data_IF_653794214211
#
_entry.id   IF_653794214211
#
_cell.length_a   1.000
_cell.length_b   1.000
_cell.length_c   1.000
_cell.angle_alpha   90.00
_cell.angle_beta   90.00
_cell.angle_gamma   90.00
#
_symmetry.space_group_name_H-M   'P 1'
#
loop_
_entity.id
_entity.type
_entity.pdbx_description
1 polymer ?
#
# COMPACT_ATOMS: atom_id res chain seq x y z
N UNK A 1 3.78 -15.48 -25.51
CA UNK A 1 4.55 -14.75 -24.21
C UNK A 1 5.70 -14.27 -25.53
N UNK A 2 6.46 -15.09 -26.59
CA UNK A 2 7.54 -14.13 -27.27
C UNK A 2 6.93 -12.78 -27.68
N UNK A 3 5.42 -12.92 -28.25
CA UNK A 3 5.30 -11.91 -29.69
C UNK A 3 5.09 -10.38 -28.24
N UNK A 4 4.99 -10.92 -26.53
CA UNK A 4 4.49 -9.60 -25.97
C UNK A 4 5.70 -9.22 -25.27
N UNK A 5 6.01 -10.35 -25.08
CA UNK A 5 8.21 -9.99 -24.22
C UNK A 5 8.80 -8.72 -25.28
N UNK A 6 8.63 -9.28 -26.66
CA UNK A 6 9.18 -8.32 -27.88
C UNK A 6 8.54 -6.77 -27.80
N UNK A 7 7.41 -6.54 -27.77
CA UNK A 7 6.45 -5.73 -27.65
C UNK A 7 6.96 -4.80 -26.19
N UNK A 8 6.81 -5.12 -25.31
CA UNK A 8 7.12 -4.44 -23.55
C UNK A 8 7.90 -5.02 -23.06
N UNK A 9 8.83 -5.92 -23.22
CA UNK A 9 10.35 -6.36 -22.83
C UNK A 9 10.39 -5.86 -21.33
N UNK A 10 9.27 -6.08 -20.81
CA UNK A 10 9.42 -6.25 -19.31
C UNK A 10 8.59 -7.45 -18.55
N UNK A 11 9.11 -8.76 -19.58
CA UNK A 11 8.88 -10.23 -19.40
C UNK A 11 10.71 -10.45 -19.04
N UNK A 12 10.46 -11.06 -17.51
CA UNK A 12 11.94 -12.21 -17.41
C UNK A 12 11.50 -14.05 -17.21
N UNK A 13 11.94 -14.46 -17.83
CA UNK A 13 11.90 -16.43 -17.96
C UNK A 13 12.84 -16.09 -17.19
N UNK A 14 12.62 -17.08 -16.02
CA UNK A 14 13.61 -17.92 -14.92
C UNK A 14 13.55 -19.09 -15.73
N UNK A 15 15.01 -19.74 -15.76
CA UNK A 15 15.55 -21.02 -16.19
C UNK A 15 15.07 -22.09 -14.96
N UNK A 16 13.77 -22.02 -14.81
CA UNK A 16 13.45 -23.04 -13.28
C UNK A 16 12.20 -23.52 -13.57
N UNK A 17 11.60 -24.54 -13.64
CA UNK A 17 10.04 -24.98 -13.64
C UNK A 17 8.69 -24.08 -12.79
N UNK A 18 8.19 -23.42 -13.62
CA UNK A 18 6.91 -23.11 -12.81
C UNK A 18 6.90 -23.93 -11.47
N UNK A 19 6.75 -22.97 -10.22
CA UNK A 19 6.56 -23.53 -8.76
C UNK A 19 6.00 -22.32 -7.59
N UNK A 20 5.64 -22.92 -6.73
CA UNK A 20 5.38 -21.91 -5.82
C UNK A 20 6.23 -22.36 -4.55
N UNK A 21 7.39 -23.17 -4.14
CA UNK A 21 8.36 -23.82 -2.96
C UNK A 21 9.34 -24.25 -3.06
N UNK A 22 9.59 -23.78 -4.26
CA UNK A 22 11.05 -24.41 -5.13
C UNK A 22 11.64 -23.65 -5.36
N UNK A 23 12.03 -22.10 -4.64
CA UNK A 23 13.01 -21.80 -5.24
C UNK A 23 12.99 -20.34 -5.98
N UNK A 24 11.45 -20.26 -6.64
CA UNK A 24 11.36 -19.18 -7.25
C UNK A 24 11.87 -17.61 -6.70
N UNK A 25 11.18 -17.45 -5.45
CA UNK A 25 11.60 -16.05 -4.95
C UNK A 25 13.04 -15.34 -4.87
N UNK A 26 14.43 -17.01 -4.56
CA UNK A 26 15.40 -16.69 -4.53
C UNK A 26 16.25 -16.73 -6.17
N UNK A 27 15.48 -17.16 -6.88
CA UNK A 27 15.94 -17.15 -8.30
C UNK A 27 15.71 -15.67 -8.91
N UNK A 28 14.04 -14.82 -8.96
CA UNK A 28 14.13 -13.60 -8.57
C UNK A 28 14.69 -12.79 -7.85
N UNK A 29 15.49 -13.18 -7.12
CA UNK A 29 16.13 -11.87 -6.38
C UNK A 29 17.85 -12.20 -6.53
N UNK A 30 18.09 -13.29 -7.25
CA UNK A 30 19.25 -13.57 -7.80
C UNK A 30 19.74 -12.87 -9.44
N UNK A 31 17.98 -12.85 -9.82
CA UNK A 31 17.99 -12.33 -11.25
C UNK A 31 18.05 -10.52 -11.38
N UNK A 32 17.58 -10.03 -9.91
CA UNK A 32 17.56 -8.87 -9.47
C UNK A 32 18.74 -8.30 -9.23
N UNK A 33 19.38 -8.72 -8.37
CA UNK A 33 20.37 -8.41 -7.89
C UNK A 33 22.07 -8.40 -9.26
N UNK A 34 21.51 -9.29 -10.41
CA UNK A 34 22.63 -8.88 -11.44
C UNK A 34 21.51 -7.50 -12.72
N UNK A 35 20.77 -7.89 -12.78
CA UNK A 35 19.74 -7.49 -14.23
C UNK A 35 19.10 -6.36 -13.67
N UNK A 36 18.27 -6.25 -12.52
CA UNK A 36 17.37 -4.91 -11.94
C UNK A 36 18.09 -3.55 -12.11
N UNK A 37 18.00 -3.14 -12.96
CA UNK A 37 18.68 -1.64 -13.42
C UNK A 37 17.73 -0.67 -13.40
N UNK A 38 17.20 0.82 -13.16
CA UNK A 38 17.05 1.56 -13.37
C UNK A 38 17.02 3.08 -13.64
N UNK A 39 15.86 3.90 -14.37
CA UNK A 39 16.74 5.31 -15.31
C UNK A 39 17.57 5.75 -14.00
N UNK A 40 18.24 6.97 -14.34
CA UNK A 40 19.12 7.41 -13.25
C UNK A 40 17.74 8.76 -12.68
N UNK A 41 18.12 9.79 -11.98
CA UNK A 41 17.04 10.56 -11.31
C UNK A 41 17.59 11.90 -12.43
N UNK A 42 16.26 11.97 -13.15
CA UNK A 42 15.87 12.70 -14.43
C UNK A 42 15.82 14.26 -12.98
N UNK A 43 16.83 15.13 -13.53
CA UNK A 43 16.81 16.48 -12.59
C UNK A 43 14.86 17.20 -12.68
N UNK A 44 14.89 17.51 -11.24
CA UNK A 44 13.00 18.35 -10.60
C UNK A 44 13.94 18.08 -9.25
N UNK A 45 13.14 19.51 -8.09
CA UNK A 45 12.98 19.87 -7.04
C UNK A 45 13.53 19.23 -5.89
N UNK A 46 13.85 17.91 -6.42
CA UNK A 46 13.77 16.64 -5.39
C UNK A 46 15.52 15.96 -5.43
N UNK A 47 16.39 17.21 -5.65
CA UNK A 47 18.04 17.11 -6.34
C UNK A 47 18.70 16.30 -5.66
N UNK A 48 18.58 15.63 -4.22
CA UNK A 48 19.26 14.67 -3.34
C UNK A 48 19.25 13.26 -3.72
N UNK A 49 20.00 13.26 -4.83
CA UNK A 49 20.42 11.79 -4.76
C UNK A 49 20.74 11.30 -3.60
N UNK A 50 20.24 9.66 -3.02
CA UNK A 50 20.93 9.05 -1.61
C UNK A 50 22.04 9.38 -2.48
N UNK A 51 23.48 9.64 -0.85
CA UNK A 51 24.60 9.45 -1.39
C UNK A 51 25.35 8.84 -0.08
N UNK A 52 26.29 8.16 -0.02
CA UNK A 52 26.85 6.98 0.76
C UNK A 52 26.17 5.62 0.82
N UNK A 53 25.61 5.12 -0.26
CA UNK A 53 25.50 4.14 -0.38
C UNK A 53 26.26 3.33 -0.89
N UNK A 54 26.71 2.07 -0.30
CA UNK A 54 28.22 1.04 -0.89
C UNK A 54 27.17 1.05 -2.59
N UNK A 55 26.39 1.24 -3.04
CA UNK A 55 25.58 0.43 -4.36
C UNK A 55 26.02 1.63 -5.71
N UNK A 56 25.36 3.15 -4.38
CA UNK A 56 25.20 4.19 -5.22
C UNK A 56 26.02 4.81 -6.57
N UNK A 57 27.44 4.49 -6.51
CA UNK A 57 28.33 4.25 -7.64
C UNK A 57 28.29 3.06 -9.17
N UNK A 58 27.77 2.08 -8.56
CA UNK A 58 26.84 1.05 -9.87
C UNK A 58 26.31 1.52 -10.56
N UNK A 59 26.41 1.24 -11.95
CA UNK A 59 25.87 1.48 -13.38
C UNK A 59 26.23 0.72 -13.59
N UNK A 60 25.36 0.52 -14.88
CA UNK A 60 25.20 -0.18 -16.07
C UNK A 60 24.79 0.54 -17.52
N UNK A 61 25.15 0.62 -18.70
CA UNK A 61 24.86 0.73 -19.81
C UNK A 61 23.01 0.39 -20.04
N UNK A 62 21.88 1.65 -20.22
CA UNK A 62 20.78 1.64 -20.36
C UNK A 62 20.22 0.43 -21.58
N UNK A 63 19.60 -0.46 -21.00
CA UNK A 63 18.93 -1.40 -21.61
C UNK A 63 17.97 -1.12 -23.01
N UNK A 64 17.69 -2.24 -24.01
CA UNK A 64 17.12 -1.63 -25.20
C UNK A 64 15.79 -1.06 -24.42
N UNK A 65 15.35 0.04 -24.76
CA UNK A 65 14.34 0.51 -24.13
C UNK A 65 13.02 -0.09 -24.95
N UNK A 66 11.84 0.55 -24.35
CA UNK A 66 10.18 -0.31 -24.10
C UNK A 66 9.01 1.18 -24.41
N UNK A 67 8.18 0.77 -25.34
CA UNK A 67 7.25 1.78 -25.21
C UNK A 67 7.03 2.70 -24.21
N UNK A 68 7.00 1.42 -22.98
CA UNK A 68 6.03 2.60 -21.87
C UNK A 68 7.11 3.07 -20.72
N UNK A 69 8.79 2.93 -21.07
CA UNK A 69 9.41 3.11 -20.25
C UNK A 69 9.58 4.82 -19.92
N UNK A 70 10.32 5.02 -19.18
CA UNK A 70 10.24 7.03 -18.87
C UNK A 70 10.84 7.74 -20.14
N UNK A 71 9.51 8.40 -20.32
CA UNK A 71 9.78 9.64 -21.39
C UNK A 71 11.25 10.14 -21.62
N UNK A 72 11.61 10.50 -20.71
CA UNK A 72 13.14 11.09 -20.13
C UNK A 72 14.24 10.02 -20.72
N UNK A 73 13.83 8.95 -20.34
CA UNK A 73 15.02 7.80 -20.93
C UNK A 73 14.74 7.39 -22.74
N UNK A 74 13.53 7.55 -23.04
CA UNK A 74 13.80 7.55 -24.48
C UNK A 74 14.06 8.95 -24.98
N UNK A 75 13.76 10.19 -24.37
CA UNK A 75 14.20 10.77 -25.52
C UNK A 75 15.77 11.29 -25.07
N UNK A 76 16.34 10.71 -23.85
CA UNK A 76 18.34 10.96 -23.67
C UNK A 76 18.82 9.45 -24.90
N UNK A 77 17.82 8.81 -25.13
CA UNK A 77 17.98 7.75 -26.10
C UNK A 77 18.27 8.30 -27.51
N UNK A 78 17.14 9.08 -27.93
CA UNK A 78 16.77 9.44 -29.25
C UNK A 78 17.80 10.64 -29.78
N UNK A 79 18.21 10.97 -28.65
CA UNK A 79 19.51 12.45 -28.45
C UNK A 79 20.68 11.87 -28.65
N UNK A 80 21.30 10.37 -28.29
CA UNK A 80 22.35 10.00 -28.05
C UNK A 80 23.31 10.18 -26.71
N UNK A 81 21.99 10.96 -26.12
CA UNK A 81 22.87 11.35 -24.77
C UNK A 81 22.15 10.44 -23.54
N UNK A 82 22.93 9.20 -23.91
CA UNK A 82 21.93 7.69 -23.24
C UNK A 82 23.26 8.16 -21.19
N UNK A 83 22.15 8.69 -20.31
CA UNK A 83 22.32 8.18 -18.88
C UNK A 83 22.75 6.63 -18.59
N UNK A 84 23.61 6.54 -18.12
CA UNK A 84 23.67 5.38 -17.71
C UNK A 84 22.75 5.02 -16.25
N UNK A 85 21.82 3.68 -16.45
CA UNK A 85 21.11 3.21 -15.31
C UNK A 85 21.89 3.04 -13.94
N UNK A 86 21.27 2.84 -13.23
CA UNK A 86 21.78 2.64 -11.46
C UNK A 86 21.13 1.60 -10.79
N UNK A 87 21.58 1.07 -9.27
CA UNK A 87 21.22 -0.13 -8.72
C UNK A 87 19.69 0.71 -7.83
N UNK A 88 18.62 -0.03 -8.30
CA UNK A 88 17.71 0.02 -7.48
C UNK A 88 17.56 0.11 -6.00
N UNK A 89 17.01 1.17 -5.27
CA UNK A 89 17.03 1.64 -3.57
C UNK A 89 16.36 -0.21 -3.05
N UNK A 90 15.33 -0.68 -3.82
CA UNK A 90 14.65 -1.55 -3.37
C UNK A 90 14.28 -2.49 -4.40
N UNK A 91 13.97 -3.81 -4.20
CA UNK A 91 13.64 -4.71 -4.99
C UNK A 91 12.29 -5.21 -3.99
N UNK A 92 11.04 -5.06 -4.97
CA UNK A 92 9.74 -5.22 -4.59
C UNK A 92 9.38 -6.60 -5.57
N UNK A 93 8.76 -7.60 -4.62
CA UNK A 93 8.11 -8.73 -4.89
C UNK A 93 6.96 -8.67 -4.56
N UNK A 94 5.58 -9.00 -5.56
CA UNK A 94 4.60 -8.81 -5.60
C UNK A 94 3.86 -9.89 -6.10
N UNK A 95 2.73 -10.51 -5.42
CA UNK A 95 1.70 -11.26 -6.24
C UNK A 95 1.08 -10.42 -7.57
N UNK A 96 0.27 -11.26 -8.60
CA UNK A 96 0.09 -10.93 -9.84
C UNK A 96 -1.49 -10.30 -9.71
N UNK A 97 -2.37 -10.54 -8.71
CA UNK A 97 -3.73 -10.27 -8.56
C UNK A 97 -3.54 -9.22 -7.28
N UNK A 98 -2.35 -8.61 -6.90
CA UNK A 98 -2.65 -7.57 -6.18
C UNK A 98 -2.83 -6.63 -6.42
N UNK A 99 -4.06 -5.70 -5.63
CA UNK A 99 -3.81 -4.17 -6.33
C UNK A 99 -2.24 -3.54 -5.65
N UNK A 100 -1.78 -2.06 -6.48
CA UNK A 100 -1.06 -1.67 -5.54
C UNK A 100 -1.20 0.10 -6.26
N UNK A 101 -0.60 0.75 -5.33
CA UNK A 101 -0.82 2.29 -5.50
C UNK A 101 1.07 2.64 -5.39
N UNK A 102 1.49 2.85 -6.76
CA UNK A 102 2.70 2.84 -6.62
C UNK A 102 3.50 3.89 -5.95
N UNK A 103 2.82 5.20 -6.18
CA UNK A 103 2.71 6.54 -6.06
C UNK A 103 3.12 6.60 -3.81
N UNK A 104 2.39 5.56 -3.66
CA UNK A 104 1.84 5.40 -1.90
C UNK A 104 3.24 4.39 -1.35
N UNK A 105 3.51 3.06 -2.23
CA UNK A 105 4.27 2.37 -1.89
C UNK A 105 5.74 3.32 -2.40
N UNK A 106 6.26 3.90 -3.05
CA UNK A 106 7.22 4.45 -3.13
C UNK A 106 7.47 5.71 -2.29
N UNK A 107 6.72 6.40 -1.68
CA UNK A 107 6.38 7.67 -0.67
C UNK A 107 6.71 6.54 0.49
N UNK A 108 6.48 5.56 0.57
CA UNK A 108 6.86 4.77 1.97
C UNK A 108 8.13 4.13 2.11
N UNK A 109 8.50 3.70 0.90
CA UNK A 109 9.70 3.17 0.89
C UNK A 109 11.22 4.12 0.85
N UNK A 110 10.64 5.60 0.50
CA UNK A 110 11.57 6.80 0.94
C UNK A 110 11.64 7.22 2.03
N UNK A 111 10.46 7.23 2.94
CA UNK A 111 10.83 7.11 4.18
C UNK A 111 11.59 6.77 4.74
N UNK A 112 11.67 5.00 4.52
CA UNK A 112 12.24 3.82 5.62
C UNK A 112 13.38 4.11 5.57
N UNK A 113 13.99 4.13 4.00
CA UNK A 113 15.36 4.77 3.50
C UNK A 113 15.94 5.53 3.99
N UNK A 114 15.31 6.40 4.21
CA UNK A 114 16.15 7.79 4.97
C UNK A 114 15.81 7.57 6.59
N UNK A 115 14.74 7.12 7.08
CA UNK A 115 14.93 7.33 8.55
C UNK A 115 16.06 7.05 9.12
N UNK A 116 17.06 7.24 9.80
CA UNK A 116 18.09 7.22 11.09
C UNK A 116 17.95 5.29 11.34
N UNK A 117 18.49 4.62 11.52
CA UNK A 117 18.31 3.52 11.94
C UNK A 117 18.89 3.79 13.55
N UNK A 118 17.24 2.97 13.88
CA UNK A 118 17.24 2.66 15.55
C UNK A 118 16.96 1.46 15.65
N UNK A 119 17.37 0.76 16.87
CA UNK A 119 17.26 -0.80 16.84
C UNK A 119 16.36 -0.99 17.55
N UNK A 120 15.24 -1.61 16.49
CA UNK A 120 14.06 -2.04 16.88
C UNK A 120 14.24 -2.97 17.57
N UNK A 121 13.83 -3.64 18.53
CA UNK A 121 13.71 -4.73 19.21
C UNK A 121 12.23 -5.25 19.37
N UNK A 122 12.50 -6.34 17.91
CA UNK A 122 11.76 -6.88 17.98
C UNK A 122 11.27 -8.84 18.94
N UNK A 123 10.48 -8.41 20.04
CA UNK A 123 10.83 -9.96 20.65
C UNK A 123 9.53 -10.18 19.99
N UNK A 124 10.40 -11.66 19.64
CA UNK A 124 9.52 -12.79 18.48
C UNK A 124 9.43 -13.63 19.60
N UNK A 125 7.92 -14.15 19.74
CA UNK A 125 7.29 -15.26 20.88
C UNK A 125 8.26 -16.42 20.03
N UNK A 126 8.67 -17.55 20.97
CA UNK A 126 9.16 -18.70 21.09
C UNK A 126 7.79 -19.60 20.93
N UNK A 127 8.08 -20.87 19.75
CA UNK A 127 6.91 -21.50 19.32
C UNK A 127 6.85 -22.50 20.51
N UNK A 128 6.21 -22.00 21.38
CA UNK A 128 5.54 -23.56 22.08
C UNK A 128 4.76 -23.37 23.37
N UNK A 129 3.90 -21.94 23.51
CA UNK A 129 2.61 -21.78 24.49
C UNK A 129 2.07 -20.66 23.85
N UNK A 130 1.03 -21.54 22.68
CA UNK A 130 -0.35 -20.69 22.96
C UNK A 130 -1.48 -22.07 22.25
N UNK A 131 -1.42 -22.76 22.79
CA UNK A 131 -2.52 -23.58 23.37
C UNK A 131 -3.03 -23.50 24.80
N UNK A 132 -4.10 -22.06 24.80
CA UNK A 132 -5.00 -22.10 26.48
C UNK A 132 -6.45 -21.89 25.11
N UNK A 133 -6.97 -22.87 25.29
CA UNK A 133 -8.52 -23.37 24.97
C UNK A 133 -9.26 -21.95 25.20
N UNK A 134 -9.76 -21.77 24.07
CA UNK A 134 -11.14 -21.21 24.76
C UNK A 134 -12.02 -22.24 25.08
N UNK A 135 -12.19 -21.73 26.42
CA UNK A 135 -13.36 -22.49 27.08
C UNK A 135 -14.53 -21.24 26.39
N UNK A 136 -15.36 -21.60 25.79
CA UNK A 136 -16.64 -21.47 25.63
C UNK A 136 -17.81 -21.40 26.68
N UNK A 137 -18.60 -20.55 27.34
CA UNK A 137 -19.25 -20.38 28.25
C UNK A 137 -20.48 -21.82 27.93
N UNK A 138 -20.70 -22.21 28.98
CA UNK A 138 -21.55 -23.38 28.94
C UNK A 138 -23.05 -22.87 29.15
N UNK A 139 -24.01 -23.29 27.88
CA UNK A 139 -25.49 -22.47 27.89
C UNK A 139 -26.27 -24.34 27.56
N UNK A 140 -26.77 -24.51 28.95
CA UNK A 140 -27.54 -25.88 28.94
C UNK A 140 -28.98 -25.58 27.89
N UNK A 141 -29.45 -26.42 27.07
CA UNK A 141 -30.52 -27.05 26.99
C UNK A 141 -30.23 -28.35 25.94
N UNK A 142 -30.76 -29.45 26.40
CA UNK A 142 -31.82 -30.88 26.10
C UNK A 142 -32.40 -30.81 24.91
N UNK A 143 -32.11 -31.74 24.27
CA UNK A 143 -33.03 -32.95 23.85
C UNK A 143 -32.56 -33.66 21.93
N UNK A 144 -32.73 -35.17 22.49
CA UNK A 144 -32.62 -36.09 21.54
C UNK A 144 -33.63 -35.48 20.34
N UNK A 145 -33.35 -36.21 18.59
CA UNK A 145 -33.82 -37.18 18.11
C UNK A 145 -33.23 -37.62 17.04
N UNK A 146 -33.12 -39.27 17.11
CA UNK A 146 -32.11 -39.93 15.54
C UNK A 146 -32.36 -39.94 14.48
N UNK A 147 -31.95 -40.58 13.58
CA UNK A 147 -31.72 -40.92 12.29
C UNK A 147 -30.85 -40.38 11.06
N UNK A 148 -30.70 -40.92 9.89
CA UNK A 148 -29.31 -41.29 10.24
C UNK A 148 -28.11 -40.90 8.19
N UNK A 149 -27.70 -41.36 8.46
CA UNK A 149 -26.21 -41.31 7.48
C UNK A 149 -26.87 -41.98 5.74
N UNK A 150 -25.64 -41.27 4.87
CA UNK A 150 -25.03 -42.03 3.97
C UNK A 150 -23.88 -41.04 3.54
N UNK A 151 -23.15 -42.17 3.81
CA UNK A 151 -21.20 -42.46 3.55
C UNK A 151 -21.33 -41.50 1.85
N UNK A 152 -20.04 -41.08 1.65
CA UNK A 152 -19.04 -41.27 0.58
C UNK A 152 -17.45 -40.70 0.46
N UNK A 153 -16.74 -41.61 0.97
CA UNK A 153 -15.38 -41.53 0.34
C UNK A 153 -14.56 -40.04 0.01
N UNK A 154 -13.41 -40.12 0.87
CA UNK A 154 -12.09 -39.33 0.69
C UNK A 154 -11.13 -40.37 1.41
N UNK A 155 -10.13 -41.05 0.55
CA UNK A 155 -9.72 -42.12 0.71
C UNK A 155 -8.48 -41.66 1.33
N UNK A 156 -7.27 -42.10 2.27
CA UNK A 156 -6.37 -42.16 3.05
C UNK A 156 -5.38 -41.93 2.58
N UNK A 157 -4.11 -41.75 3.01
CA UNK A 157 -2.79 -41.94 2.90
C UNK A 157 -2.17 -41.17 3.64
N UNK A 158 -1.63 -42.09 4.71
CA UNK A 158 -1.35 -42.40 6.27
C UNK A 158 0.84 -42.15 5.30
N UNK A 159 1.41 -40.79 6.50
CA UNK A 159 2.78 -41.62 7.17
C UNK A 159 2.61 -40.94 8.43
N UNK A 160 3.03 -41.95 9.63
CA UNK A 160 3.27 -41.69 10.72
C UNK A 160 4.78 -42.15 11.34
N UNK A 161 5.66 -40.97 11.57
CA UNK A 161 6.55 -40.81 12.41
C UNK A 161 7.11 -40.67 13.42
N UNK A 162 7.06 -41.46 14.24
CA UNK A 162 7.23 -41.46 16.18
C UNK A 162 8.35 -40.43 16.12
N UNK A 163 8.63 -39.45 17.06
CA UNK A 163 9.77 -39.51 17.58
C UNK A 163 9.31 -39.13 19.30
N UNK A 164 9.47 -40.28 19.99
CA UNK A 164 9.52 -40.44 21.51
C UNK A 164 10.45 -39.21 22.54
N UNK A 165 9.66 -38.79 23.77
CA UNK A 165 10.29 -37.87 24.48
C UNK A 165 11.44 -38.77 25.58
N UNK A 166 12.57 -38.17 25.65
CA UNK A 166 13.17 -38.70 26.70
C UNK A 166 14.22 -37.36 27.67
N UNK A 167 13.21 -36.79 28.57
CA UNK A 167 14.39 -36.17 29.60
C UNK A 167 15.44 -35.64 29.55
N UNK A 168 15.28 -34.14 29.96
CA UNK A 168 16.53 -33.33 30.05
C UNK A 168 18.02 -33.62 30.66
N UNK A 169 19.03 -33.00 30.42
CA UNK A 169 20.20 -32.52 30.84
C UNK A 169 21.03 -31.07 30.94
N UNK A 170 20.62 -30.83 31.97
CA UNK A 170 21.58 -29.16 31.63
C UNK A 170 22.77 -29.00 31.52
N UNK A 171 23.69 -28.46 30.39
CA UNK A 171 24.53 -28.26 30.83
C UNK A 171 25.29 -27.05 29.68
N UNK A 172 25.28 -25.99 30.15
CA UNK A 172 26.22 -24.82 29.79
C UNK A 172 27.75 -25.18 29.82
N UNK A 173 28.39 -25.25 28.56
CA UNK A 173 29.90 -25.60 28.29
C UNK A 173 30.20 -24.69 26.72
N UNK A 174 30.86 -23.73 26.69
CA UNK A 174 31.47 -23.04 25.72
C UNK A 174 32.21 -24.08 24.57
N UNK A 175 32.41 -23.51 23.66
CA UNK A 175 33.21 -24.35 22.47
C UNK A 175 33.15 -23.38 21.04
N UNK A 176 34.77 -22.54 21.41
CA UNK A 176 34.87 -21.28 20.72
C UNK A 176 35.58 -21.55 19.50
N UNK A 177 34.97 -21.89 18.60
CA UNK A 177 35.41 -21.51 17.16
C UNK A 177 36.12 -20.34 17.04
N UNK A 178 37.50 -20.89 16.17
CA UNK A 178 38.56 -20.19 15.93
C UNK A 178 37.77 -19.12 15.30
N UNK A 179 38.41 -17.76 15.32
CA UNK A 179 37.83 -16.32 14.61
C UNK A 179 38.38 -16.37 13.07
N UNK A 180 37.22 -16.94 12.64
CA UNK A 180 37.15 -16.44 10.68
C UNK A 180 37.41 -15.10 10.60
N UNK A 181 38.29 -15.13 9.90
CA UNK A 181 38.98 -13.53 9.59
C UNK A 181 37.63 -12.70 9.33
N UNK A 182 37.56 -12.08 10.21
CA UNK A 182 36.11 -10.89 10.53
C UNK A 182 36.08 -10.17 8.85
N UNK A 183 34.66 -10.09 8.57
CA UNK A 183 34.28 -9.37 7.13
C UNK A 183 34.45 -7.93 7.77
N UNK A 184 35.10 -7.29 7.15
CA UNK A 184 35.26 -5.81 7.06
C UNK A 184 34.26 -5.19 6.21
N UNK A 185 33.45 -5.32 7.21
CA UNK A 185 31.97 -4.59 6.86
C UNK A 185 31.81 -3.60 7.10
N UNK A 186 32.35 -2.57 6.51
CA UNK A 186 32.27 -0.88 6.83
C UNK A 186 31.21 -0.61 5.72
N UNK A 187 30.26 -1.62 5.11
CA UNK A 187 29.22 -1.25 4.87
C UNK A 187 28.09 -0.78 5.75
N UNK A 188 27.61 0.55 5.72
CA UNK A 188 26.60 1.17 6.40
C UNK A 188 25.55 1.45 5.79
N UNK A 189 24.97 0.30 4.51
CA UNK A 189 23.97 0.67 4.15
C UNK A 189 22.59 0.14 4.73
N UNK A 190 21.40 0.95 4.91
CA UNK A 190 20.22 0.40 5.12
C UNK A 190 19.73 -1.15 5.11
N UNK A 191 19.51 -2.05 6.07
CA UNK A 191 18.94 -3.19 5.76
C UNK A 191 16.97 -3.32 6.04
N UNK A 192 16.47 -3.03 5.36
CA UNK A 192 15.39 -3.15 5.25
C UNK A 192 14.39 -3.97 4.67
N UNK A 193 13.33 -4.97 5.59
CA UNK A 193 12.11 -5.92 4.99
C UNK A 193 11.29 -5.34 5.56
N UNK A 194 10.63 -4.70 4.20
CA UNK A 194 9.77 -4.13 3.94
C UNK A 194 8.02 -4.74 4.06
N UNK A 195 7.11 -4.52 4.92
CA UNK A 195 5.58 -5.60 4.23
C UNK A 195 4.46 -5.47 4.78
N UNK A 196 4.05 -6.70 4.96
CA UNK A 196 3.02 -6.57 6.15
C UNK A 196 3.05 -8.07 6.79
N UNK A 197 3.92 -7.78 8.36
CA UNK A 197 4.29 -8.42 9.21
C UNK A 197 2.88 -9.38 9.41
N UNK A 198 3.36 -10.58 9.44
CA UNK A 198 2.14 -11.53 9.88
C UNK A 198 2.72 -12.10 11.05
N UNK A 199 1.74 -12.47 12.35
CA UNK A 199 2.37 -12.81 13.41
C UNK A 199 3.59 -12.33 13.97
N UNK A 200 3.93 -11.54 13.77
CA UNK A 200 5.19 -10.78 13.68
C UNK A 200 6.61 -11.76 13.33
N UNK A 201 6.05 -12.46 12.42
CA UNK A 201 7.37 -13.92 12.12
C UNK A 201 7.28 -13.75 10.56
N UNK A 202 7.16 -12.82 9.37
CA UNK A 202 7.39 -12.78 8.35
C UNK A 202 6.52 -11.78 7.68
N UNK A 203 6.99 -11.09 6.55
CA UNK A 203 6.33 -10.33 5.67
C UNK A 203 5.01 -10.99 4.94
N UNK A 204 4.42 -10.84 4.69
CA UNK A 204 3.02 -11.95 3.93
C UNK A 204 2.86 -11.30 3.32
N UNK A 205 1.27 -11.85 2.25
CA UNK A 205 -0.13 -11.34 1.53
C UNK A 205 1.13 -10.90 0.51
N UNK A 206 0.34 -10.61 -0.15
CA UNK A 206 0.11 -9.64 -1.99
C UNK A 206 1.88 -9.10 -2.15
N UNK A 207 2.54 -8.70 -1.29
CA UNK A 207 4.02 -7.88 -1.56
C UNK A 207 4.66 -7.61 -0.05
N UNK A 208 6.07 -8.08 -0.67
CA UNK A 208 7.11 -7.18 -0.13
C UNK A 208 8.14 -6.65 -0.47
N UNK A 209 9.07 -6.25 0.28
CA UNK A 209 10.14 -5.15 -0.47
C UNK A 209 11.40 -5.37 0.37
N UNK A 210 12.83 -5.60 -0.27
CA UNK A 210 14.13 -5.72 0.49
C UNK A 210 15.09 -4.80 0.06
N UNK A 211 15.68 -3.95 0.71
CA UNK A 211 16.49 -3.37 0.35
C UNK A 211 17.44 -3.37 -0.68
N UNK A 212 18.24 -2.55 -1.31
CA UNK A 212 18.92 -3.95 -2.34
C UNK A 212 19.97 -4.10 -1.62
N UNK A 213 20.51 -3.66 -0.34
CA UNK A 213 21.94 -4.47 -0.11
C UNK A 213 21.38 -5.98 0.79
N UNK A 214 19.93 -6.55 1.13
CA UNK A 214 19.50 -7.76 1.37
C UNK A 214 19.41 -8.43 -0.19
N UNK A 215 18.97 -7.88 -0.92
CA UNK A 215 18.58 -8.45 -2.38
C UNK A 215 20.41 -8.74 -2.85
N UNK A 216 21.24 -7.65 -2.80
CA UNK A 216 22.64 -8.27 -3.05
C UNK A 216 23.01 -9.65 -2.76
N UNK A 217 22.20 -9.87 -0.72
CA UNK A 217 23.28 -10.65 -0.18
C UNK A 217 22.32 -12.13 0.10
N UNK A 218 21.12 -11.71 -0.33
CA UNK A 218 20.32 -13.16 -0.80
C UNK A 218 20.46 -13.92 -2.05
N UNK A 219 20.98 -13.12 -2.99
CA UNK A 219 21.65 -13.80 -4.23
C UNK A 219 23.12 -14.24 -4.16
N UNK A 220 24.11 -13.76 -3.16
CA UNK A 220 25.19 -14.08 -3.50
C UNK A 220 25.23 -15.49 -2.39
N UNK A 221 24.86 -14.88 -1.02
CA UNK A 221 24.92 -16.02 0.31
C UNK A 221 25.43 -17.86 -0.18
N UNK A 222 26.23 -18.18 0.26
CA UNK A 222 25.78 -19.52 -0.18
C UNK A 222 25.13 -20.70 0.41
N UNK A 223 24.48 -20.16 2.03
CA UNK A 223 23.83 -20.61 2.84
C UNK A 223 22.34 -20.47 2.12
N UNK A 224 22.25 -19.35 2.13
CA UNK A 224 20.94 -19.30 1.29
C UNK A 224 20.16 -19.96 0.17
N UNK A 225 21.03 -20.16 -0.54
CA UNK A 225 21.02 -20.64 -2.08
C UNK A 225 20.37 -22.39 -1.65
N UNK A 226 20.91 -22.88 -0.35
CA UNK A 226 20.39 -23.99 -0.09
C UNK A 226 19.09 -24.24 0.92
N UNK A 227 18.49 -22.94 1.00
CA UNK A 227 17.56 -22.59 1.70
C UNK A 227 16.32 -22.00 0.93
N UNK A 228 16.20 -23.11 -0.01
CA UNK A 228 15.02 -22.43 -1.24
C UNK A 228 13.66 -23.09 -1.02
N UNK A 229 14.13 -24.45 -0.38
CA UNK A 229 12.35 -25.35 -0.45
C UNK A 229 11.79 -24.72 1.00
N UNK A 230 10.32 -24.51 0.29
CA UNK A 230 9.00 -24.02 1.81
C UNK A 230 8.36 -22.85 1.06
N UNK A 231 7.63 -22.83 1.76
CA UNK A 231 6.68 -22.05 1.13
C UNK A 231 7.43 -20.43 1.66
N UNK A 232 7.65 -19.53 0.37
CA UNK A 232 8.18 -18.62 0.10
C UNK A 232 8.46 -18.00 1.00
N UNK A 233 7.78 -16.52 1.41
CA UNK A 233 7.38 -15.75 2.25
C UNK A 233 8.64 -16.15 3.56
N UNK A 234 8.14 -17.59 4.00
CA UNK A 234 8.64 -17.57 5.61
C UNK A 234 9.94 -17.64 4.79
N UNK A 235 10.59 -18.33 4.06
CA UNK A 235 12.00 -18.92 3.60
C UNK A 235 12.61 -17.13 3.19
N UNK A 236 12.10 -16.43 2.94
CA UNK A 236 12.37 -15.21 2.58
C UNK A 236 12.70 -14.73 4.20
N UNK A 237 11.51 -14.99 4.99
CA UNK A 237 11.80 -14.19 6.89
C UNK A 237 12.96 -15.08 7.57
N UNK A 238 13.26 -16.58 7.04
CA UNK A 238 14.18 -17.46 7.20
C UNK A 238 15.44 -16.94 7.04
N UNK A 239 15.95 -16.32 5.47
CA UNK A 239 17.17 -15.71 5.68
C UNK A 239 17.32 -14.40 5.86
N UNK A 240 16.37 -13.32 6.36
CA UNK A 240 16.31 -12.45 7.43
C UNK A 240 17.19 -12.44 8.63
N UNK A 241 16.68 -13.76 9.28
CA UNK A 241 16.74 -13.92 10.43
C UNK A 241 18.37 -14.39 10.57
N UNK A 242 18.90 -15.48 9.63
CA UNK A 242 20.74 -15.45 9.63
C UNK A 242 21.29 -14.62 8.95
N UNK A 243 21.26 -13.50 8.39
CA UNK A 243 21.90 -12.60 8.17
C UNK A 243 23.09 -12.33 9.21
N UNK A 244 24.53 -12.49 9.06
CA UNK A 244 25.13 -11.83 9.74
C UNK A 244 24.82 -10.82 10.38
N UNK A 245 24.42 -9.29 10.18
CA UNK A 245 23.67 -7.92 10.62
C UNK A 245 22.12 -8.53 10.99
N UNK A 246 21.58 -9.25 11.21
CA UNK A 246 19.65 -10.23 11.29
C UNK A 246 19.45 -8.64 12.78
N UNK A 247 20.24 -8.59 13.27
CA UNK A 247 19.74 -7.34 14.28
C UNK A 247 19.49 -5.68 14.08
N UNK A 248 20.56 -5.73 13.10
CA UNK A 248 20.25 -4.53 12.17
C UNK A 248 18.79 -4.34 10.63
N UNK A 249 18.23 -5.39 10.67
CA UNK A 249 17.58 -5.15 9.92
C UNK A 249 16.25 -4.71 10.19
N UNK A 250 16.10 -3.36 9.95
CA UNK A 250 14.79 -3.03 9.94
C UNK A 250 13.44 -3.98 9.48
N UNK A 251 12.52 -4.77 10.12
CA UNK A 251 11.33 -4.89 9.85
C UNK A 251 10.39 -4.20 9.60
N UNK A 252 10.14 -3.37 8.87
CA UNK A 252 8.72 -2.54 8.89
C UNK A 252 8.00 -2.84 8.48
N UNK A 253 6.53 -3.23 9.21
CA UNK A 253 5.52 -3.57 8.99
C UNK A 253 4.36 -2.65 8.89
N UNK A 254 4.14 -2.86 7.28
CA UNK A 254 3.26 -1.49 6.79
C UNK A 254 2.30 -2.16 6.33
N UNK A 255 0.56 -1.74 6.55
CA UNK A 255 -0.57 -2.21 6.04
C UNK A 255 -1.03 -1.66 5.04
N UNK A 256 -0.35 -0.88 4.25
CA UNK A 256 0.11 -0.18 2.56
C UNK A 256 -1.54 -0.66 1.98
N UNK A 257 -1.66 0.31 0.56
CA UNK A 257 -3.16 -0.15 -0.08
C UNK A 257 -2.28 -1.39 -1.25
N UNK A 258 -2.47 -2.36 -0.15
CA UNK A 258 -1.89 -3.70 -0.76
C UNK A 258 -3.06 -4.49 -0.90
N UNK A 259 -3.99 -4.92 -1.34
CA UNK A 259 -4.86 -6.16 -1.34
C UNK A 259 -5.55 -6.72 -2.54
N UNK A 260 -5.80 -8.19 -2.27
CA UNK A 260 -6.75 -8.82 -3.26
C UNK A 260 -7.80 -7.98 -3.73
N UNK A 261 -8.25 -8.55 -5.25
CA UNK A 261 -9.32 -7.76 -5.29
C UNK A 261 -10.99 -8.03 -4.33
N UNK A 262 -11.52 -6.85 -4.10
CA UNK A 262 -12.92 -6.76 -3.15
C UNK A 262 -13.66 -8.25 -3.37
N UNK A 263 -13.80 -9.08 -4.01
CA UNK A 263 -14.35 -10.32 -4.74
C UNK A 263 -13.63 -12.00 -4.05
N UNK A 264 -12.19 -11.63 -3.76
CA UNK A 264 -11.70 -12.46 -3.57
C UNK A 264 -12.15 -13.40 -2.27
N UNK A 265 -12.17 -12.76 -0.99
CA UNK A 265 -13.10 -13.93 -0.20
C UNK A 265 -11.79 -14.02 0.87
N UNK A 266 -10.33 -14.02 0.58
CA UNK A 266 -9.42 -13.48 1.60
C UNK A 266 -9.29 -13.27 2.73
N UNK A 267 -8.23 -13.26 3.59
CA UNK A 267 -7.68 -12.01 4.53
C UNK A 267 -7.26 -10.89 4.13
N UNK A 268 -6.79 -10.99 2.90
CA UNK A 268 -6.53 -9.74 2.40
C UNK A 268 -7.09 -9.17 1.58
N UNK A 269 -8.64 -9.36 0.89
CA UNK A 269 -9.67 -8.75 0.14
C UNK A 269 -9.92 -7.52 0.81
N UNK A 270 -10.21 -6.06 -0.09
CA UNK A 270 -10.97 -4.71 0.80
C UNK A 270 -11.19 -4.15 -0.42
N UNK A 271 -12.27 -3.48 -0.38
CA UNK A 271 -13.17 -2.43 -1.48
C UNK A 271 -11.72 -1.48 -1.83
N UNK A 272 -12.16 -0.84 -2.90
CA UNK A 272 -10.91 -0.27 -3.49
C UNK A 272 -10.84 1.37 -2.84
N UNK A 273 -9.98 1.35 -2.44
CA UNK A 273 -9.39 2.43 -1.47
C UNK A 273 -8.89 3.89 -2.17
N UNK A 274 -9.33 4.43 -1.55
CA UNK A 274 -8.84 5.95 -2.48
C UNK A 274 -8.41 6.88 -1.62
N UNK A 275 -7.57 8.04 -2.18
CA UNK A 275 -7.09 8.85 -0.69
C UNK A 275 -7.86 9.27 -0.63
N UNK A 276 -8.87 10.50 -0.70
CA UNK A 276 -10.06 10.85 -0.42
C UNK A 276 -10.72 9.76 1.06
N UNK A 277 -11.03 8.58 0.52
CA UNK A 277 -11.33 7.92 1.60
C UNK A 277 -10.63 7.61 3.22
N UNK A 278 -9.14 7.78 3.10
CA UNK A 278 -8.03 7.45 3.84
C UNK A 278 -8.35 8.42 4.30
N UNK A 279 -8.26 9.95 4.06
CA UNK A 279 -8.12 10.88 4.54
C UNK A 279 -9.26 11.29 5.31
N UNK A 280 -10.68 10.97 5.10
CA UNK A 280 -11.74 10.94 5.67
C UNK A 280 -11.59 9.86 7.35
N UNK A 281 -11.32 8.86 7.04
CA UNK A 281 -11.20 8.00 8.49
C UNK A 281 -10.18 8.27 9.13
N UNK A 282 -8.71 8.92 8.71
CA UNK A 282 -7.70 9.29 9.33
C UNK A 282 -8.33 10.78 10.22
N UNK A 283 -9.53 11.60 9.26
CA UNK A 283 -10.21 12.51 9.98
C UNK A 283 -10.73 12.34 10.89
N UNK A 284 -11.31 11.01 11.22
CA UNK A 284 -12.57 10.83 11.80
C UNK A 284 -11.64 9.90 13.58
N UNK A 285 -10.67 9.74 12.74
CA UNK A 285 -9.76 8.65 14.13
C UNK A 285 -8.71 10.21 14.77
N UNK A 286 -8.47 10.77 14.08
CA UNK A 286 -7.68 12.10 14.62
C UNK A 286 -8.72 12.48 15.61
N UNK A 287 -9.75 13.12 15.02
CA UNK A 287 -11.17 13.67 15.97
C UNK A 287 -11.38 12.74 17.32
N UNK A 288 -11.31 11.74 16.96
CA UNK A 288 -11.98 10.55 18.55
C UNK A 288 -10.40 10.83 19.08
N UNK A 289 -9.56 10.97 18.59
CA UNK A 289 -7.95 11.06 19.45
C UNK A 289 -7.96 12.35 20.15
N UNK A 290 -8.39 13.48 19.91
CA UNK A 290 -8.36 14.76 19.93
C UNK A 290 -9.48 14.80 21.28
N UNK A 291 -10.48 13.81 21.06
CA UNK A 291 -11.89 14.42 22.20
C UNK A 291 -11.48 13.08 23.50
N UNK A 292 -10.59 12.19 23.13
CA UNK A 292 -10.06 11.27 24.33
C UNK A 292 -9.01 12.40 25.37
N UNK A 293 -8.09 12.92 24.58
CA UNK A 293 -6.87 13.78 25.38
C UNK A 293 -7.74 15.06 25.82
N UNK A 294 -8.99 15.11 25.45
CA UNK A 294 -9.39 16.46 26.11
C UNK A 294 -9.80 16.12 27.18
N UNK A 295 -10.85 14.98 27.06
CA UNK A 295 -11.35 14.05 28.59
C UNK A 295 -10.67 13.88 29.69
N UNK A 296 -9.00 13.03 29.54
CA UNK A 296 -8.15 13.03 30.24
C UNK A 296 -7.56 14.11 30.44
N UNK A 297 -7.08 15.40 29.73
CA UNK A 297 -6.99 17.01 30.76
C UNK A 297 -7.48 17.34 31.70
N UNK A 298 -9.03 16.81 31.04
CA UNK A 298 -10.17 17.70 32.62
C UNK A 298 -10.12 16.42 33.86
N UNK A 299 -9.50 15.30 33.28
CA UNK A 299 -9.43 14.43 34.82
C UNK A 299 -8.36 15.01 35.98
N UNK A 300 -7.58 15.99 35.53
CA UNK A 300 -6.24 16.68 36.57
C UNK A 300 -5.82 15.25 36.82
N UNK A 301 -5.47 14.78 35.49
CA UNK A 301 -4.11 13.62 36.05
C UNK A 301 -3.00 14.64 36.40
N UNK A 302 -2.00 13.99 36.98
CA UNK A 302 -0.62 15.11 37.23
C UNK A 302 0.34 14.68 35.94
N UNK A 303 0.15 16.10 35.60
CA UNK A 303 1.44 16.02 34.50
C UNK A 303 2.92 14.46 34.42
N UNK A 304 2.79 13.58 33.52
CA UNK A 304 4.08 12.76 34.02
C UNK A 304 5.19 13.83 33.88
N UNK A 305 5.63 13.86 34.97
CA UNK A 305 7.41 14.56 35.72
C UNK A 305 8.22 13.61 34.34
N UNK A 306 8.80 14.41 33.64
CA UNK A 306 9.54 13.53 33.23
C UNK A 306 10.66 12.28 33.42
N UNK A 307 10.55 11.18 32.93
CA UNK A 307 11.55 10.27 33.18
C UNK A 307 10.86 8.91 32.97
N UNK A 308 10.43 8.11 31.83
CA UNK A 308 10.41 6.63 32.04
C UNK A 308 8.95 5.69 31.93
N UNK A 309 7.73 7.10 32.37
CA UNK A 309 6.31 6.21 32.12
C UNK A 309 5.92 6.18 30.76
N UNK A 310 5.78 5.14 29.93
CA UNK A 310 5.15 4.73 28.66
C UNK A 310 4.36 5.35 29.01
N UNK A 311 3.39 6.49 28.70
CA UNK A 311 2.10 7.09 28.27
C UNK A 311 1.01 5.46 27.88
N UNK A 312 0.40 4.92 28.64
CA UNK A 312 -0.57 4.04 28.55
C UNK A 312 -1.73 4.51 27.25
N UNK A 313 -1.14 5.05 26.67
CA UNK A 313 -1.99 5.50 25.66
C UNK A 313 -3.15 3.90 25.17
N UNK A 314 -4.57 3.95 25.16
CA UNK A 314 -5.22 3.43 24.51
C UNK A 314 -5.10 2.93 22.83
N UNK A 315 -4.42 4.13 22.39
CA UNK A 315 -3.91 3.73 21.29
C UNK A 315 -2.50 4.00 20.65
N UNK A 316 -2.38 2.84 19.99
CA UNK A 316 -0.57 2.81 19.59
C UNK A 316 -0.08 1.31 19.29
N UNK A 317 1.04 1.08 19.65
CA UNK A 317 1.83 -0.30 18.69
C UNK A 317 1.09 -1.23 19.96
N UNK A 318 0.58 -1.05 21.35
CA UNK A 318 0.84 -1.72 22.39
C UNK A 318 -0.98 -1.76 22.92
N UNK A 319 -1.79 -0.46 22.09
CA UNK A 319 -2.86 -0.32 22.51
C UNK A 319 -4.13 -0.88 21.79
N UNK A 320 -5.17 -1.51 22.30
CA UNK A 320 -6.48 -2.02 21.34
C UNK A 320 -7.19 -0.83 20.53
N UNK A 321 -6.96 -0.62 19.37
CA UNK A 321 -7.81 0.41 18.39
C UNK A 321 -9.36 -0.09 18.43
N UNK A 322 -10.31 0.58 18.69
CA UNK A 322 -11.63 0.29 18.89
C UNK A 322 -12.23 -0.39 17.74
N UNK A 323 -12.75 -0.92 18.05
CA UNK A 323 -13.67 -2.05 16.60
C UNK A 323 -14.58 -1.11 15.15
N UNK A 324 -14.93 0.06 15.97
CA UNK A 324 -15.08 0.89 14.91
C UNK A 324 -14.48 1.84 13.97
N UNK A 325 -12.89 1.74 14.23
CA UNK A 325 -12.40 2.08 13.61
C UNK A 325 -11.78 1.01 12.30
N UNK A 326 -12.15 0.00 12.50
CA UNK A 326 -11.72 -1.11 11.77
C UNK A 326 -13.23 -1.64 10.82
N UNK A 327 -13.85 -0.35 10.60
CA UNK A 327 -14.78 -0.65 9.73
C UNK A 327 -14.83 -0.48 8.17
N UNK A 328 -15.29 -1.31 7.18
CA UNK A 328 -15.05 -1.11 6.21
C UNK A 328 -17.18 -1.16 5.47
N UNK A 329 -16.77 -0.37 4.39
CA UNK A 329 -18.08 -0.62 3.26
C UNK A 329 -18.35 -1.64 2.67
N UNK A 330 -17.40 -2.51 2.25
CA UNK A 330 -17.58 -3.88 1.23
C UNK A 330 -17.18 -4.88 1.50
N UNK A 331 -16.21 -4.86 2.29
CA UNK A 331 -15.27 -6.15 3.31
C UNK A 331 -15.32 -6.37 4.69
N UNK A 332 -15.87 -7.65 5.01
CA UNK A 332 -16.49 -7.95 6.16
C UNK A 332 -15.36 -9.24 6.38
N UNK A 333 -14.47 -9.32 7.24
CA UNK A 333 -13.16 -10.00 7.31
C UNK A 333 -13.96 -11.98 7.63
N UNK A 334 -13.66 -12.42 6.92
CA UNK A 334 -14.54 -13.61 6.85
C UNK A 334 -15.51 -14.16 5.85
N UNK A 335 -16.36 -13.25 5.23
CA UNK A 335 -17.11 -12.97 4.92
C UNK A 335 -17.05 -13.24 3.30
N UNK A 336 -17.97 -13.50 2.37
CA UNK A 336 -17.75 -13.21 0.77
C UNK A 336 -18.57 -11.70 0.86
N UNK A 337 -17.78 -11.21 -0.15
CA UNK A 337 -18.34 -9.94 -0.40
C UNK A 337 -19.84 -10.33 -1.32
N UNK A 338 -20.77 -9.11 -0.84
CA UNK A 338 -22.05 -9.48 -1.57
C UNK A 338 -22.57 -7.96 -1.89
N UNK A 339 -23.36 -7.86 -3.03
CA UNK A 339 -23.63 -6.58 -3.51
C UNK A 339 -24.55 -5.99 -2.43
N UNK A 340 -25.06 -4.62 -2.16
CA UNK A 340 -25.63 -3.88 -1.34
C UNK A 340 -27.06 -4.27 -2.34
N UNK A 341 -27.20 -4.37 -3.35
CA UNK A 341 -28.57 -4.37 -4.13
C UNK A 341 -28.64 -5.61 -5.53
N UNK A 342 -29.21 -6.18 -5.59
CA UNK A 342 -29.22 -7.32 -6.79
C UNK A 342 -28.69 -6.64 -8.32
N UNK A 343 -27.76 -7.71 -8.77
CA UNK A 343 -26.97 -7.83 -9.89
C UNK A 343 -28.17 -7.23 -11.65
N UNK A 344 -28.86 -7.80 -10.53
CA UNK A 344 -30.07 -7.23 -12.23
C UNK A 344 -30.77 -5.78 -12.25
N UNK A 345 -30.12 -5.20 -11.05
CA UNK A 345 -30.68 -3.34 -11.02
C UNK A 345 -29.46 -2.88 -11.24
N UNK A 346 -28.24 -2.95 -11.22
CA UNK A 346 -26.98 -2.79 -11.58
C UNK A 346 -26.66 -2.56 -12.62
N UNK A 347 -26.06 -1.24 -13.37
CA UNK A 347 -25.01 -1.23 -14.36
C UNK A 347 -23.86 -1.64 -13.78
N UNK A 348 -23.27 -2.35 -15.10
CA UNK A 348 -21.29 -2.61 -15.03
C UNK A 348 -21.21 -1.25 -14.07
N UNK A 349 -21.00 0.07 -14.53
CA UNK A 349 -20.59 1.14 -13.56
C UNK A 349 -20.50 0.77 -12.27
N UNK A 350 -22.36 1.02 -12.35
CA UNK A 350 -22.36 0.81 -10.45
C UNK A 350 -21.82 0.20 -9.68
N UNK A 351 -22.32 -1.37 -10.39
CA UNK A 351 -21.80 -2.59 -9.95
C UNK A 351 -20.26 -2.45 -9.26
N UNK A 352 -19.36 -1.83 -10.02
CA UNK A 352 -17.48 -1.61 -10.15
C UNK A 352 -17.83 -0.71 -8.83
N UNK A 353 -18.83 0.55 -8.34
CA UNK A 353 -18.83 1.48 -7.72
C UNK A 353 -19.26 0.85 -6.24
N UNK A 354 -20.22 0.01 -6.54
CA UNK A 354 -20.12 -0.59 -4.95
C UNK A 354 -19.06 -0.97 -4.59
N UNK A 355 -17.86 -1.71 -5.31
CA UNK A 355 -16.55 -2.12 -4.72
C UNK A 355 -15.51 -0.95 -4.20
N UNK A 356 -16.23 0.15 -4.88
CA UNK A 356 -15.60 1.20 -3.72
C UNK A 356 -15.88 1.39 -2.08
N UNK A 357 -14.50 1.13 -1.38
CA UNK A 357 -14.88 1.94 -0.16
C UNK A 357 -15.48 3.54 0.14
N UNK A 358 -16.19 3.71 1.07
CA UNK A 358 -16.74 4.60 1.46
C UNK A 358 -17.36 5.85 0.57
N UNK A 359 -17.70 4.59 -0.82
CA UNK A 359 -19.10 5.44 -1.78
C UNK A 359 -20.32 5.03 -0.94
N UNK A 360 -20.85 6.24 -1.59
CA UNK A 360 -22.32 6.23 -1.31
C UNK A 360 -22.85 4.72 -1.75
N UNK A 361 -22.86 4.12 -2.62
CA UNK A 361 -23.23 3.08 -3.37
C UNK A 361 -23.44 1.42 -2.50
N UNK A 362 -21.82 1.67 -2.22
CA UNK A 362 -21.38 0.50 -1.02
C UNK A 362 -21.67 0.87 0.26
N UNK A 363 -22.56 1.96 0.53
CA UNK A 363 -22.68 2.37 1.82
C UNK A 363 -24.35 1.87 2.14
N UNK A 364 -25.25 1.57 0.77
CA UNK A 364 -26.38 0.92 0.71
C UNK A 364 -26.72 -0.64 1.18
N UNK A 365 -28.08 -0.11 2.09
CA UNK A 365 -28.24 -1.73 3.07
C UNK A 365 -29.83 -1.64 2.05
N UNK A 366 -29.59 -2.30 1.25
CA UNK A 366 -30.93 -3.30 0.72
C UNK A 366 -32.05 -2.60 0.45
N UNK A 367 -31.71 -1.29 -0.28
CA UNK A 367 -32.87 -0.44 -0.24
C UNK A 367 -33.77 -0.46 -1.53
N UNK A 368 -34.60 -0.78 -2.29
CA UNK A 368 -35.07 -0.60 -3.66
C UNK A 368 -35.51 0.68 -3.97
N UNK A 369 -34.02 1.06 -5.29
CA UNK A 369 -34.50 2.95 -5.49
C UNK A 369 -33.72 3.47 -5.05
N UNK A 370 -32.73 3.25 -4.23
CA UNK A 370 -31.60 4.26 -3.80
C UNK A 370 -30.37 4.47 -4.06
N UNK A 371 -30.73 3.41 -5.18
CA UNK A 371 -29.26 3.50 -6.17
C UNK A 371 -28.53 4.81 -7.06
N UNK A 372 -30.25 5.58 -7.82
CA UNK A 372 -29.70 6.68 -8.34
C UNK A 372 -29.22 7.80 -7.43
N UNK A 373 -30.08 7.81 -6.66
CA UNK A 373 -28.83 8.96 -5.78
C UNK A 373 -27.95 8.66 -4.96
N UNK A 374 -27.73 7.47 -4.92
CA UNK A 374 -25.97 7.62 -4.15
C UNK A 374 -25.18 7.36 -5.96
N UNK A 375 -25.66 6.71 -6.58
CA UNK A 375 -24.74 7.11 -7.79
C UNK A 375 -24.61 8.73 -8.52
N UNK A 376 -25.41 9.51 -8.55
CA UNK A 376 -25.44 10.53 -8.57
C UNK A 376 -24.70 11.73 -7.80
N UNK A 377 -24.47 11.11 -6.23
CA UNK A 377 -23.64 11.91 -5.17
C UNK A 377 -22.07 11.19 -5.39
N UNK A 378 -21.90 9.93 -6.29
CA UNK A 378 -20.56 9.69 -5.91
C UNK A 378 -19.43 10.49 -6.79
N UNK A 379 -17.93 10.51 -5.63
CA UNK A 379 -16.95 11.08 -5.82
C UNK A 379 -16.58 11.01 -7.34
N UNK A 380 -16.01 12.41 -7.97
CA UNK A 380 -15.24 12.17 -9.58
C UNK A 380 -13.45 11.89 -8.98
N UNK A 381 -13.17 11.47 -10.05
CA UNK A 381 -11.77 11.19 -9.68
C UNK A 381 -10.59 12.28 -9.08
N UNK A 382 -11.42 13.65 -9.72
CA UNK A 382 -10.39 14.39 -8.98
C UNK A 382 -10.40 14.45 -7.48
N UNK A 383 -11.51 14.37 -7.27
CA UNK A 383 -11.90 14.33 -5.86
C UNK A 383 -11.16 12.98 -4.58
N UNK A 384 -11.44 11.96 -5.29
CA UNK A 384 -10.93 10.64 -5.17
C UNK A 384 -9.50 10.59 -4.89
N UNK A 385 -9.02 10.92 -5.73
CA UNK A 385 -7.44 10.93 -5.80
C UNK A 385 -6.81 12.76 -4.97
N UNK A 386 -7.64 13.35 -4.73
CA UNK A 386 -7.43 14.91 -3.66
C UNK A 386 -6.83 15.80 -4.93
N UNK A 387 -6.96 15.97 -6.00
CA UNK A 387 -6.27 16.46 -7.48
C UNK A 387 -4.58 15.70 -7.77
N UNK A 388 -4.40 14.73 -6.69
CA UNK A 388 -2.45 14.19 -6.93
C UNK A 388 -2.74 13.59 -7.98
N UNK A 389 -1.70 13.06 -8.77
CA UNK A 389 -1.32 12.44 -9.81
C UNK A 389 -1.06 10.95 -9.00
N UNK A 390 -2.32 10.06 -8.43
CA UNK A 390 -1.43 8.62 -7.76
C UNK A 390 -2.62 8.19 -8.81
N UNK A 391 -3.02 8.30 -9.45
CA UNK A 391 -4.32 7.26 -10.45
C UNK A 391 -4.07 6.81 -11.67
N UNK A 392 -2.56 7.27 -12.15
CA UNK A 392 -2.10 6.89 -13.26
C UNK A 392 -1.09 5.55 -12.64
N UNK A 393 -0.97 5.03 -11.54
CA UNK A 393 0.27 4.13 -11.52
C UNK A 393 -0.14 3.03 -10.70
N UNK A 394 -0.92 2.26 -11.31
CA UNK A 394 -1.51 1.13 -10.08
C UNK A 394 -1.26 -0.04 -11.52
N UNK A 395 -0.29 -0.97 -10.99
CA UNK A 395 -0.28 -2.04 -11.07
C UNK A 395 -1.47 -3.28 -10.73
N UNK A 396 -2.27 -3.88 -11.80
CA UNK A 396 -2.64 -5.41 -11.92
C UNK A 396 -1.61 -6.06 -12.73
N UNK A 397 -0.94 -6.79 -12.18
CA UNK A 397 0.27 -7.73 -12.89
C UNK A 397 -0.23 -9.13 -12.91
N UNK A 398 -1.35 -9.18 -13.86
CA UNK A 398 -1.84 -10.54 -14.42
C UNK A 398 -3.39 -11.40 -13.22
N UNK A 399 -3.64 -12.18 -14.17
CA UNK A 399 -5.09 -12.57 -13.57
C UNK A 399 -5.19 -13.73 -13.04
N UNK A 400 -5.66 -14.03 -11.80
CA UNK A 400 -6.43 -14.84 -11.63
C UNK A 400 -7.65 -15.15 -12.15
N UNK A 401 -8.88 -13.80 -12.49
CA UNK A 401 -9.64 -13.65 -12.97
C UNK A 401 -9.83 -12.67 -13.67
N UNK A 402 -10.54 -12.46 -15.62
CA UNK A 402 -9.96 -11.58 -16.18
C UNK A 402 -10.87 -10.36 -15.80
N UNK A 403 -12.40 -10.32 -15.22
CA UNK A 403 -13.12 -9.44 -14.71
C UNK A 403 -12.48 -9.27 -13.53
N UNK A 404 -11.96 -8.98 -12.71
CA UNK A 404 -11.01 -8.33 -11.50
C UNK A 404 -10.32 -7.22 -12.19
N UNK A 405 -9.50 -8.14 -13.17
CA UNK A 405 -8.92 -6.89 -13.91
C UNK A 405 -9.66 -5.93 -14.65
N UNK A 406 -10.56 -6.03 -14.73
CA UNK A 406 -11.35 -5.14 -15.55
C UNK A 406 -12.18 -4.19 -14.97
N UNK A 407 -12.70 -4.68 -13.46
CA UNK A 407 -13.34 -4.35 -12.44
C UNK A 407 -12.35 -3.03 -11.30
N UNK A 408 -11.22 -3.65 -11.51
CA UNK A 408 -9.74 -2.43 -10.81
C UNK A 408 -9.78 -1.29 -11.76
N UNK A 409 -9.79 -1.70 -13.33
CA UNK A 409 -9.05 -1.12 -14.33
C UNK A 409 -10.21 0.46 -14.19
N UNK A 410 -11.24 -0.18 -14.78
CA UNK A 410 -12.96 0.55 -14.58
C UNK A 410 -12.88 1.14 -12.95
N UNK A 411 -12.86 0.89 -12.00
CA UNK A 411 -12.72 1.61 -10.72
C UNK A 411 -11.61 3.12 -10.52
N UNK A 412 -10.38 2.76 -10.56
CA UNK A 412 -8.98 3.61 -11.02
C UNK A 412 -9.14 4.23 -11.96
N UNK A 413 -8.94 3.80 -13.01
CA UNK A 413 -8.72 4.52 -14.23
C UNK A 413 -9.67 5.21 -15.41
N UNK A 414 -10.99 4.30 -15.23
CA UNK A 414 -12.29 5.16 -15.93
C UNK A 414 -13.21 6.25 -14.96
N UNK A 415 -13.89 6.71 -15.42
CA UNK A 415 -14.87 7.22 -14.74
C UNK A 415 -14.72 8.86 -15.39
N UNK A 416 -15.47 9.98 -14.92
CA UNK A 416 -15.46 11.27 -14.85
C UNK A 416 -14.34 12.06 -13.68
N UNK A 417 -13.51 13.07 -14.35
CA UNK A 417 -12.87 13.88 -13.52
C UNK A 417 -13.85 14.37 -12.30
N UNK A 418 -14.56 14.80 -12.69
CA UNK A 418 -15.63 15.96 -11.75
C UNK A 418 -17.26 14.92 -12.03
N UNK A 419 -17.65 15.10 -10.87
CA UNK A 419 -19.56 14.51 -11.42
C UNK A 419 -20.38 15.62 -11.82
N UNK A 420 -21.95 15.02 -12.53
CA UNK A 420 -22.30 16.29 -12.53
C UNK A 420 -22.96 16.67 -11.30
N UNK A 421 -23.09 16.26 -10.17
CA UNK A 421 -23.54 16.78 -8.58
C UNK A 421 -22.53 17.24 -8.46
N UNK A 422 -20.89 16.97 -8.52
CA UNK A 422 -19.93 18.21 -8.35
C UNK A 422 -20.16 19.53 -9.10
N UNK A 423 -20.11 19.40 -10.13
CA UNK A 423 -19.99 20.43 -11.30
C UNK A 423 -21.53 21.59 -10.85
N UNK A 424 -22.76 20.68 -10.84
CA UNK A 424 -23.53 21.60 -10.37
C UNK A 424 -22.88 22.28 -9.13
N UNK A 425 -22.59 21.62 -8.30
CA UNK A 425 -22.20 22.57 -6.25
C UNK A 425 -20.91 23.32 -6.42
N UNK A 426 -20.26 23.14 -7.81
CA UNK A 426 -18.98 24.29 -7.57
C UNK A 426 -19.61 25.88 -8.50
N UNK A 427 -20.88 25.44 -9.50
CA UNK A 427 -21.75 26.12 -10.08
C UNK A 427 -22.48 26.91 -9.27
N UNK A 428 -22.59 26.44 -8.36
CA UNK A 428 -23.46 27.34 -7.46
C UNK A 428 -22.92 27.69 -6.76
N UNK A 429 -21.95 27.53 -5.64
CA UNK A 429 -20.60 28.05 -5.32
C UNK A 429 -19.72 29.16 -5.89
N UNK A 430 -19.95 28.91 -6.94
CA UNK A 430 -19.32 30.45 -8.06
C UNK A 430 -20.44 31.50 -7.96
N UNK A 431 -21.55 31.01 -8.41
CA UNK A 431 -22.52 32.08 -8.15
C UNK A 431 -23.16 32.71 -7.11
N UNK A 432 -22.99 32.00 -5.54
CA UNK A 432 -22.97 32.60 -4.30
C UNK A 432 -21.84 33.61 -4.42
N UNK A 433 -20.17 33.31 -4.21
CA UNK A 433 -19.19 34.30 -4.26
C UNK A 433 -19.95 35.59 -5.06
N UNK A 434 -19.57 35.13 -6.36
CA UNK A 434 -20.16 36.81 -6.94
C UNK A 434 -21.57 37.65 -6.82
N UNK A 435 -21.81 36.51 -5.93
CA UNK A 435 -23.38 37.06 -5.14
C UNK A 435 -22.88 37.89 -4.27
N UNK A 436 -22.22 37.93 -3.59
CA UNK A 436 -21.48 38.11 -2.04
C UNK A 436 -20.53 39.06 -2.77
N UNK A 437 -19.58 39.33 -3.72
CA UNK A 437 -19.06 40.38 -4.09
C UNK A 437 -19.83 41.43 -4.89
N UNK A 438 -20.65 41.46 -5.67
CA UNK A 438 -21.74 42.26 -5.94
C UNK A 438 -22.95 42.83 -4.77
N UNK A 439 -22.93 42.32 -3.67
CA UNK A 439 -23.60 43.18 -2.62
C UNK A 439 -22.42 43.46 -1.51
N UNK A 440 -21.08 43.58 -1.99
CA UNK A 440 -19.91 44.53 -1.33
C UNK A 440 -19.56 45.52 -1.81
N UNK A 441 -19.86 45.53 -3.26
CA UNK A 441 -19.85 46.52 -4.21
C UNK A 441 -20.57 47.18 -4.12
N UNK A 442 -22.25 46.72 -4.23
CA UNK A 442 -23.76 47.86 -4.00
C UNK A 442 -23.31 48.16 -2.47
N UNK A 443 -23.21 47.96 -1.33
CA UNK A 443 -22.85 48.19 -0.35
C UNK A 443 -21.60 49.03 -0.13
N UNK A 444 -20.84 49.04 -0.63
CA UNK A 444 -19.92 50.47 -0.89
C UNK A 444 -19.98 51.25 -1.91
N UNK A 445 -20.95 51.07 -2.34
CA UNK A 445 -21.62 52.41 -3.57
C UNK A 445 -22.22 53.18 -2.67
N UNK A 446 -23.11 53.31 -1.79
CA UNK A 446 -23.57 54.17 -0.91
C UNK A 446 -22.86 54.68 -0.07
N UNK A 447 -21.61 54.85 0.03
CA UNK A 447 -20.76 55.38 1.27
C UNK A 447 -19.86 55.99 0.27
N UNK A 448 -19.50 56.12 -0.77
CA UNK A 448 -19.06 56.93 -1.95
C UNK A 448 -19.97 57.31 -3.06
N UNK A 449 -21.42 57.98 -2.61
CA UNK A 449 -22.08 58.91 -3.09
C UNK A 449 -21.82 59.77 -2.25
N UNK A 450 -21.55 60.63 -1.00
CA UNK A 450 -21.63 61.33 -0.61
C UNK A 450 -20.26 62.34 -0.39
N UNK A 451 -19.23 61.79 -1.57
CA UNK A 451 -18.22 62.80 -1.28
C UNK A 451 -17.63 62.95 -3.02
N UNK A 452 -18.27 62.44 -3.73
CA UNK A 452 -17.82 62.72 -5.36
C UNK A 452 -18.15 63.48 -5.96
N UNK A 453 -18.22 65.51 -5.70
CA UNK A 453 -18.54 66.65 -6.23
C UNK A 453 -17.47 66.97 -6.07
N UNK A 454 -15.73 66.85 -6.31
CA UNK A 454 -14.82 67.51 -6.78
C UNK A 454 -13.82 66.50 -7.47
N UNK A 455 -13.54 67.41 -8.44
CA UNK A 455 -11.81 67.03 -9.25
C UNK A 455 -12.25 65.72 -10.26
N UNK A 456 -12.33 66.28 -11.47
CA UNK A 456 -12.29 65.86 -12.53
C UNK A 456 -10.71 66.12 -13.23
N UNK A 457 -10.14 65.14 -13.51
CA UNK A 457 -9.09 65.45 -14.35
C UNK A 457 -8.61 63.69 -14.80
N UNK A 458 -8.27 63.80 -16.46
CA UNK A 458 -8.44 62.35 -17.17
C UNK A 458 -7.09 62.14 -17.12
N UNK A 459 -6.78 60.45 -17.05
CA UNK A 459 -5.34 60.05 -17.67
C UNK A 459 -5.34 58.71 -17.80
N UNK A 460 -5.69 57.85 -19.21
CA UNK A 460 -4.82 56.95 -19.27
C UNK A 460 -5.27 55.35 -19.35
N UNK A 461 -5.61 54.36 -20.15
CA UNK A 461 -5.73 53.21 -19.77
C UNK A 461 -4.53 52.55 -20.32
N UNK A 462 -4.03 51.50 -19.52
CA UNK A 462 -3.43 50.35 -20.45
C UNK A 462 -3.78 48.75 -19.63
N UNK A 463 -4.33 48.38 -20.49
CA UNK A 463 -4.82 46.86 -19.95
C UNK A 463 -3.79 45.63 -20.31
N UNK A 464 -3.82 44.92 -19.64
CA UNK A 464 -2.94 43.42 -19.57
C UNK A 464 -3.75 42.29 -19.09
N UNK A 465 -4.26 41.95 -19.73
CA UNK A 465 -4.91 40.11 -19.87
C UNK A 465 -3.20 39.01 -19.91
N UNK A 466 -4.22 37.89 -18.75
CA UNK A 466 -3.09 37.19 -19.09
C UNK A 466 -4.39 36.06 -19.32
N UNK A 467 -3.50 35.78 -20.90
CA UNK A 467 -3.76 34.18 -21.48
C UNK A 467 -3.14 33.33 -20.52
N UNK A 468 -2.81 32.31 -20.60
CA UNK A 468 -2.31 31.04 -20.96
C UNK A 468 -3.32 29.64 -20.58
N UNK A 469 -4.01 29.84 -21.39
CA UNK A 469 -4.93 28.26 -21.53
C UNK A 469 -4.22 26.90 -21.95
N UNK A 470 -3.28 26.29 -21.64
CA UNK A 470 -2.75 25.15 -22.00
C UNK A 470 -3.75 23.97 -22.38
N UNK A 471 -4.02 23.80 -23.71
CA UNK A 471 -5.21 22.75 -24.20
C UNK A 471 -4.42 21.63 -24.01
N UNK A 472 -4.67 20.49 -23.96
CA UNK A 472 -4.50 18.78 -24.07
C UNK A 472 -5.28 18.30 -25.46
N UNK A 473 -4.77 18.33 -26.17
CA UNK A 473 -5.52 17.53 -27.52
C UNK A 473 -5.19 16.21 -27.12
N UNK A 474 -6.06 14.79 -27.14
CA UNK A 474 -5.79 13.60 -27.40
C UNK A 474 -5.46 13.27 -28.80
N UNK A 475 -4.32 12.87 -29.12
CA UNK A 475 -3.88 11.69 -30.21
C UNK A 475 -4.24 10.39 -30.22
N UNK A 476 -5.11 9.98 -31.15
CA UNK A 476 -5.89 8.87 -30.72
C UNK A 476 -4.96 7.55 -31.08
#
# INVERSE_FOLDING_TARGET
MLTINTAYKDIVILPIHENMNGGKSHDFFQWASQHAWVPPLYSGSWITAPTGFSYANISSPPPVLAVHDPVRARRDHALGERRPWVRPDFVVKADDDSFLMLAELEARLRVELHTPSHRQEITFEDSTSSFIARQEPDVLSTNNTDVPIPVLDASTSSDSHTLSESSGVSHKTLISSPPGPEPTDDNTDPLIYWGYLVKNRFMAGELYALSWSLVNWVANDPHVKTMTRGAEDKQTSKWMRMHPRADDIRWVSERCWIYDHPRAGTVYSHGFLFPSEVKRVQRDVLFDLKQYWAREHERNVPEPQALGVVSSTPFGPYGTSPTWWSRSTVSSFGQRYSLPIPASELTTAQSVEALVEGSEVSKLIKVPGAIDPSWQYREGRQKRYQGKRLGGTIVVHYIKKNMWFLETAVAFLEGEEVTEAERSHLEHEAALATAKVAVALGTNGNLLREHAHDQAVPVVQRGHTPQDLWSWQRDV
#
